data_IF_858604950598
#
_entry.id   IF_858604950598
#
_cell.length_a   1.000
_cell.length_b   1.000
_cell.length_c   1.000
_cell.angle_alpha   90.00
_cell.angle_beta   90.00
_cell.angle_gamma   90.00
#
_symmetry.space_group_name_H-M   'P 1'
#
loop_
_entity.id
_entity.type
_entity.pdbx_description
1 polymer ?
#
# COMPACT_ATOMS: atom_id res chain seq x y z
N UNK A 1 6.57 -12.14 -0.33
CA UNK A 1 4.86 -12.02 0.27
C UNK A 1 5.16 -11.98 1.15
N UNK A 2 4.49 -10.72 2.03
CA UNK A 2 4.68 -11.01 3.36
C UNK A 2 3.23 -10.06 3.27
N UNK A 3 1.85 -10.14 3.03
CA UNK A 3 0.48 -9.48 2.88
C UNK A 3 -0.09 -10.22 4.10
N UNK A 4 0.19 -9.68 5.24
CA UNK A 4 -0.26 -10.31 6.62
C UNK A 4 -1.72 -9.93 6.87
N UNK A 5 -2.30 -9.30 6.14
CA UNK A 5 -3.80 -8.77 5.82
C UNK A 5 -4.25 -8.81 4.60
N UNK A 6 -3.88 -9.25 3.35
CA UNK A 6 -3.98 -9.03 1.82
C UNK A 6 -5.05 -7.36 1.84
N UNK A 7 -4.91 -6.35 2.37
CA UNK A 7 -5.95 -5.84 2.46
C UNK A 7 -5.74 -4.69 1.40
N UNK A 8 -4.70 -4.72 0.60
CA UNK A 8 -4.66 -3.64 -0.36
C UNK A 8 -3.58 -4.61 -1.65
N UNK A 9 -5.04 -4.58 -2.51
CA UNK A 9 -4.91 -5.14 -4.05
C UNK A 9 -4.18 -4.73 -5.12
N UNK A 10 -3.59 -5.30 -5.96
CA UNK A 10 -2.91 -4.35 -7.24
C UNK A 10 -4.03 -3.83 -7.78
N UNK A 11 -3.86 -2.45 -7.75
CA UNK A 11 -4.96 -1.50 -8.22
C UNK A 11 -5.78 -0.39 -7.45
N UNK A 12 -5.54 -0.69 -6.56
CA UNK A 12 -5.96 -0.10 -5.13
C UNK A 12 -5.13 1.34 -5.56
N UNK A 13 -5.69 2.81 -5.13
CA UNK A 13 -5.36 3.98 -5.12
C UNK A 13 -5.39 4.40 -3.23
N UNK A 14 -3.38 4.00 -3.15
CA UNK A 14 -2.96 4.30 -2.07
C UNK A 14 -2.84 5.35 -1.55
N UNK A 15 -2.48 6.71 0.14
CA UNK A 15 -1.65 7.34 0.04
C UNK A 15 -0.73 6.89 0.91
N UNK A 16 0.61 6.92 0.22
CA UNK A 16 1.67 7.08 0.99
C UNK A 16 2.32 7.61 1.83
N UNK A 17 2.92 7.89 2.58
CA UNK A 17 3.61 9.33 3.64
C UNK A 17 5.31 8.75 3.42
N UNK A 18 6.38 9.55 3.55
CA UNK A 18 7.98 9.28 3.63
C UNK A 18 8.15 9.40 5.03
N UNK A 19 9.04 8.54 5.60
CA UNK A 19 9.31 8.31 6.43
C UNK A 19 10.96 7.64 6.79
N UNK A 20 11.61 7.40 7.56
CA UNK A 20 12.98 6.89 7.28
C UNK A 20 12.96 5.79 7.04
N UNK A 21 13.90 5.08 6.29
CA UNK A 21 14.11 4.32 5.54
C UNK A 21 13.98 2.91 5.98
N UNK A 22 13.13 2.39 5.29
CA UNK A 22 13.10 1.09 5.66
C UNK A 22 13.51 -0.41 5.42
N UNK A 23 14.01 0.24 3.93
CA UNK A 23 14.83 -0.69 2.90
C UNK A 23 15.71 -0.02 2.12
N UNK A 24 16.86 -0.68 1.40
CA UNK A 24 17.41 -0.13 0.28
C UNK A 24 17.16 0.67 0.00
N UNK A 25 15.95 0.67 -1.05
CA UNK A 25 15.09 1.40 -2.34
C UNK A 25 13.50 2.12 -1.31
N UNK A 26 13.00 1.50 -0.04
CA UNK A 26 11.48 1.80 0.38
C UNK A 26 11.74 2.86 1.81
N UNK A 27 11.42 3.84 1.21
CA UNK A 27 11.16 5.00 2.10
C UNK A 27 10.01 5.45 2.75
N UNK A 28 8.77 4.57 1.84
CA UNK A 28 7.84 5.08 2.37
C UNK A 28 6.63 3.97 3.12
N UNK A 29 5.64 4.13 3.75
CA UNK A 29 4.52 3.97 4.76
C UNK A 29 3.40 3.40 4.35
N UNK A 30 2.69 2.80 3.88
CA UNK A 30 0.88 3.20 3.86
C UNK A 30 0.51 3.91 4.68
N UNK A 31 -0.37 4.97 4.74
CA UNK A 31 -1.26 5.76 5.47
C UNK A 31 -2.47 5.62 5.56
N UNK A 32 -3.28 5.01 4.03
CA UNK A 32 -4.43 4.73 4.08
C UNK A 32 -4.65 4.63 2.52
N UNK A 33 -5.91 4.29 2.80
CA UNK A 33 -6.68 3.63 1.37
C UNK A 33 -7.27 4.53 0.94
N UNK A 34 -7.15 5.18 -0.70
CA UNK A 34 -8.34 6.03 -0.92
C UNK A 34 -9.33 5.32 -1.67
N UNK A 35 -9.03 4.70 -2.60
CA UNK A 35 -9.80 3.48 -3.41
C UNK A 35 -9.59 2.30 -3.40
N UNK A 36 -10.31 1.46 -3.00
CA UNK A 36 -10.03 -0.33 -3.33
C UNK A 36 -10.44 -0.29 -4.61
N UNK A 37 -9.29 -0.92 -5.35
CA UNK A 37 -9.71 -1.71 -6.51
C UNK A 37 -10.95 -2.53 -6.28
N UNK A 38 -12.24 -1.91 -6.34
CA UNK A 38 -13.53 -2.90 -6.56
C UNK A 38 -12.85 -3.89 -7.64
N UNK A 39 -12.56 -4.97 -7.54
CA UNK A 39 -12.81 -6.09 -8.37
C UNK A 39 -14.07 -6.28 -9.18
N UNK A 40 -14.02 -6.07 -10.26
CA UNK A 40 -14.98 -5.59 -11.16
C UNK A 40 -16.32 -6.41 -10.64
N UNK A 41 -17.68 -6.34 -11.03
CA UNK A 41 -18.67 -6.86 -10.22
C UNK A 41 -18.78 -8.35 -11.49
#
# INVERSE_FOLDING_TARGET
AHDERNESGVGDVVRLRECRPISKTKCWRLVQILEKAAVHG
#
